data_IF_986370170132
#
_entry.id   IF_986370170132
#
_cell.length_a   1.000
_cell.length_b   1.000
_cell.length_c   1.000
_cell.angle_alpha   90.00
_cell.angle_beta   90.00
_cell.angle_gamma   90.00
#
_symmetry.space_group_name_H-M   'P 1'
#
loop_
_entity.id
_entity.type
_entity.pdbx_description
1 polymer ?
#
# COMPACT_ATOMS: atom_id res chain seq x y z
N UNK A 1 14.39 2.25 -9.45
CA UNK A 1 14.20 0.78 -8.97
C UNK A 1 12.50 0.59 -8.22
N UNK A 2 11.45 -0.39 -8.69
CA UNK A 2 10.25 -0.47 -8.03
C UNK A 2 9.82 -0.96 -6.94
N UNK A 3 10.71 -1.43 -5.82
CA UNK A 3 10.73 -2.13 -4.71
C UNK A 3 10.89 -0.38 -3.48
N UNK A 4 12.21 -0.04 -3.95
CA UNK A 4 12.58 1.54 -3.48
C UNK A 4 11.35 2.53 -3.28
N UNK A 5 11.25 2.70 -4.57
CA UNK A 5 9.76 3.29 -5.58
C UNK A 5 8.59 3.03 -4.54
N UNK A 6 8.24 2.02 -4.65
CA UNK A 6 6.90 2.03 -3.35
C UNK A 6 6.92 1.61 -1.92
N UNK A 7 8.05 1.78 -1.52
CA UNK A 7 8.61 1.94 -0.59
C UNK A 7 8.48 3.32 0.17
N UNK A 8 9.46 4.10 -0.69
CA UNK A 8 8.77 5.65 -0.59
C UNK A 8 7.33 5.98 -0.84
N UNK A 9 6.85 5.60 -1.75
CA UNK A 9 4.69 6.10 -2.17
C UNK A 9 4.42 5.49 -0.37
N UNK A 10 4.88 4.70 0.27
CA UNK A 10 4.17 4.03 1.39
C UNK A 10 4.80 4.83 2.60
N UNK A 11 6.15 5.17 2.57
CA UNK A 11 6.13 6.44 3.73
C UNK A 11 5.03 7.33 3.57
N UNK A 12 5.51 8.09 2.28
CA UNK A 12 4.55 9.13 2.27
C UNK A 12 3.15 9.05 2.07
N UNK A 13 2.39 8.12 1.86
CA UNK A 13 0.99 7.63 2.55
C UNK A 13 0.76 7.62 3.83
N UNK A 14 1.70 7.00 4.54
CA UNK A 14 2.01 7.32 6.37
C UNK A 14 2.25 8.54 6.81
N UNK A 15 3.11 9.60 5.93
CA UNK A 15 3.19 10.52 6.57
C UNK A 15 1.69 11.89 6.67
N UNK A 16 1.51 11.43 5.15
CA UNK A 16 -0.38 12.43 4.65
C UNK A 16 -1.15 12.04 6.03
N UNK A 17 -1.24 10.76 5.67
CA UNK A 17 -2.60 10.28 6.81
C UNK A 17 -2.18 10.83 8.19
N UNK A 18 -1.36 10.47 8.78
CA UNK A 18 -0.54 11.41 10.30
C UNK A 18 -0.58 12.84 10.42
N UNK A 19 -0.59 13.65 9.51
CA UNK A 19 -0.48 15.23 8.85
C UNK A 19 -1.92 15.46 9.34
N UNK A 20 -2.54 14.94 8.24
CA UNK A 20 -4.51 15.14 8.49
C UNK A 20 -4.88 14.64 9.55
N UNK A 21 -4.32 13.32 10.49
CA UNK A 21 -4.64 13.32 11.64
C UNK A 21 -4.55 14.27 12.91
N UNK A 22 -3.37 14.85 12.59
CA UNK A 22 -2.96 15.88 13.24
C UNK A 22 -3.12 17.45 13.25
N UNK A 23 -4.33 17.20 12.42
CA UNK A 23 -4.44 18.68 11.62
C UNK A 23 -6.88 19.00 11.78
N UNK A 24 -6.53 17.42 12.48
CA UNK A 24 -8.06 17.58 13.12
C UNK A 24 -8.29 18.95 14.54
N UNK A 25 -8.56 19.64 14.16
CA UNK A 25 -9.01 20.88 15.23
C UNK A 25 -10.59 21.18 15.41
N UNK A 26 -10.60 21.75 16.09
CA UNK A 26 -11.81 21.63 16.63
C UNK A 26 -13.52 20.80 16.70
N UNK A 27 -14.31 20.99 18.25
CA UNK A 27 -15.20 20.60 18.78
C UNK A 27 -16.07 19.24 17.77
N UNK A 28 -15.95 18.06 17.51
CA UNK A 28 -16.33 17.24 16.90
C UNK A 28 -15.48 16.12 16.52
N UNK A 29 -13.75 16.76 16.05
CA UNK A 29 -13.03 16.03 15.43
C UNK A 29 -12.15 14.94 16.09
N UNK A 30 -12.44 15.53 17.41
CA UNK A 30 -12.16 14.09 18.59
C UNK A 30 -12.84 13.09 18.54
N UNK A 31 -14.49 13.57 18.73
CA UNK A 31 -15.28 12.63 18.96
C UNK A 31 -15.16 11.60 17.73
N UNK A 32 -15.15 12.18 16.40
CA UNK A 32 -15.24 11.37 15.36
C UNK A 32 -13.72 10.80 15.01
N UNK A 33 -12.74 11.05 15.68
CA UNK A 33 -11.07 10.34 15.94
C UNK A 33 -11.28 8.99 16.83
N UNK A 34 -11.81 9.69 17.96
CA UNK A 34 -12.12 7.95 18.90
C UNK A 34 -12.77 7.28 18.65
N UNK A 35 -14.24 7.69 17.90
CA UNK A 35 -15.18 6.53 17.24
C UNK A 35 -15.06 5.73 16.46
N UNK A 36 -14.38 6.27 15.36
CA UNK A 36 -14.23 5.76 13.82
C UNK A 36 -12.44 5.40 13.50
N UNK A 37 -11.77 6.29 14.35
CA UNK A 37 -10.38 5.93 13.81
C UNK A 37 -9.30 5.63 15.34
N UNK A 38 -9.61 5.75 15.95
CA UNK A 38 -8.88 4.68 17.05
C UNK A 38 -9.01 3.64 17.25
N UNK A 39 -10.36 3.19 17.17
CA UNK A 39 -10.34 1.48 16.83
C UNK A 39 -9.73 0.79 15.85
N UNK A 40 -9.27 1.35 14.71
CA UNK A 40 -8.81 1.44 13.49
C UNK A 40 -7.15 1.70 13.73
N UNK A 41 -6.82 2.37 15.04
CA UNK A 41 -5.19 2.40 14.62
C UNK A 41 -4.09 1.48 14.87
N UNK A 42 -4.13 1.11 15.63
CA UNK A 42 -3.38 -0.18 15.77
C UNK A 42 -3.16 -1.46 14.05
N UNK A 43 -4.43 -1.14 13.72
CA UNK A 43 -4.46 -2.26 12.34
C UNK A 43 -4.26 -1.55 11.32
N UNK A 44 -4.17 0.20 11.41
CA UNK A 44 -3.30 0.60 10.31
C UNK A 44 -1.96 0.72 10.66
N UNK A 45 -1.72 0.50 11.82
CA UNK A 45 -0.16 0.16 12.07
C UNK A 45 0.34 -0.59 11.53
N UNK A 46 -0.08 -1.99 11.71
CA UNK A 46 0.23 -3.12 11.44
C UNK A 46 -0.02 -3.27 10.32
N UNK A 47 -1.00 -2.62 9.25
CA UNK A 47 -0.86 -2.50 7.93
C UNK A 47 0.42 -1.89 7.20
N UNK A 48 0.68 -0.92 7.57
CA UNK A 48 1.81 -0.52 6.80
C UNK A 48 2.76 -1.18 7.14
N UNK A 49 3.34 -1.62 8.13
CA UNK A 49 4.35 -2.75 8.24
C UNK A 49 4.31 -4.36 7.57
N UNK A 50 3.00 -4.61 7.87
CA UNK A 50 2.68 -5.66 6.26
C UNK A 50 2.74 -5.32 5.23
N UNK A 51 2.44 -4.74 4.77
CA UNK A 51 2.88 -4.13 3.63
C UNK A 51 4.27 -3.48 3.17
N UNK A 52 4.90 -2.84 3.65
CA UNK A 52 6.40 -2.85 3.72
C UNK A 52 7.15 -4.39 3.35
N UNK A 53 6.80 -5.22 4.73
CA UNK A 53 6.95 -6.43 4.20
C UNK A 53 7.06 -7.25 3.26
N UNK A 54 5.79 -6.89 2.68
CA UNK A 54 5.08 -7.59 1.32
C UNK A 54 5.51 -7.12 0.25
N UNK A 55 6.27 -5.46 0.01
CA UNK A 55 7.04 -5.22 -0.98
C UNK A 55 8.67 -5.45 -0.76
N UNK A 56 8.83 -5.50 0.16
CA UNK A 56 10.02 -5.90 0.65
C UNK A 56 10.56 -7.69 -0.01
N UNK A 57 9.52 -8.75 0.24
CA UNK A 57 9.56 -9.85 0.08
C UNK A 57 9.59 -10.17 -1.32
N UNK A 58 8.30 -8.93 -2.18
CA UNK A 58 8.62 -9.29 -3.33
C UNK A 58 9.31 -9.14 -4.21
N UNK A 59 10.58 -8.08 -3.71
CA UNK A 59 11.89 -7.79 -4.14
C UNK A 59 11.54 -7.18 -5.84
N UNK A 60 10.51 -6.22 -6.04
CA UNK A 60 10.44 -5.96 -7.44
C UNK A 60 11.80 -4.96 -7.97
N UNK A 61 12.72 -5.66 -8.64
CA UNK A 61 13.50 -4.95 -9.28
C UNK A 61 13.96 -4.26 -10.44
N UNK A 62 12.43 -4.18 -11.19
CA UNK A 62 11.62 -3.59 -12.21
C UNK A 62 12.09 -1.93 -12.65
N UNK A 63 12.81 -1.43 -13.31
CA UNK A 63 13.13 -0.10 -13.43
C UNK A 63 12.16 0.90 -14.24
N UNK A 64 11.83 1.73 -13.11
CA UNK A 64 10.61 2.82 -13.59
C UNK A 64 11.74 3.97 -14.54
N UNK A 65 11.08 3.86 -15.64
CA UNK A 65 11.21 5.31 -16.28
C UNK A 65 10.57 6.36 -16.31
N UNK A 66 11.29 7.76 -15.85
CA UNK A 66 10.77 8.56 -15.65
C UNK A 66 9.34 9.15 -17.01
N UNK A 67 8.82 9.69 -16.00
CA UNK A 67 8.06 10.23 -17.37
C UNK A 67 8.20 11.39 -18.21
N UNK A 68 7.37 11.92 -19.08
CA UNK A 68 7.82 13.34 -20.03
C UNK A 68 7.13 14.42 -19.75
N UNK A 69 7.22 15.38 -19.24
CA UNK A 69 6.77 16.57 -18.65
C UNK A 69 6.85 17.72 -20.13
N UNK A 70 5.82 18.66 -19.63
CA UNK A 70 4.91 19.56 -20.49
C UNK A 70 6.28 20.24 -21.34
N UNK A 71 7.32 20.34 -20.51
CA UNK A 71 9.03 20.93 -21.46
C UNK A 71 10.05 19.75 -21.91
N UNK A 72 9.39 18.73 -21.85
CA UNK A 72 10.30 17.58 -22.81
C UNK A 72 11.25 16.89 -21.62
N UNK A 73 11.51 17.34 -20.73
CA UNK A 73 12.55 16.97 -19.88
C UNK A 73 12.19 15.53 -19.45
N UNK A 74 12.80 14.21 -18.42
CA UNK A 74 12.37 13.96 -17.58
C UNK A 74 13.35 13.67 -16.76
N UNK A 75 12.82 13.44 -15.72
CA UNK A 75 13.30 13.32 -14.18
C UNK A 75 12.27 12.86 -13.09
N UNK A 76 11.15 12.74 -13.69
CA UNK A 76 10.58 12.37 -12.40
C UNK A 76 9.42 11.22 -12.75
N UNK A 77 9.35 9.84 -11.65
CA UNK A 77 9.04 8.84 -12.07
C UNK A 77 7.64 8.57 -11.41
N UNK A 78 6.59 8.20 -12.10
CA UNK A 78 4.79 8.37 -11.06
C UNK A 78 4.73 6.43 -11.60
N UNK A 79 5.26 5.35 -11.61
CA UNK A 79 5.58 4.43 -11.46
C UNK A 79 4.22 3.66 -12.80
N UNK A 80 3.24 4.90 -13.93
CA UNK A 80 2.98 4.47 -14.64
C UNK A 80 2.92 4.01 -15.84
N UNK A 81 2.36 3.29 -16.52
CA UNK A 81 2.85 2.52 -18.20
C UNK A 81 4.32 1.72 -17.87
N UNK A 82 4.71 1.15 -16.62
CA UNK A 82 5.79 0.53 -16.30
C UNK A 82 5.38 -1.16 -16.58
N UNK A 83 5.95 -1.67 -17.05
CA UNK A 83 5.53 -3.17 -17.12
C UNK A 83 6.30 -3.92 -16.22
N UNK A 84 5.92 -4.86 -15.40
CA UNK A 84 6.18 -5.70 -14.18
C UNK A 84 5.52 -6.91 -14.42
N UNK A 85 6.90 -7.85 -13.57
CA UNK A 85 6.81 -9.05 -13.84
C UNK A 85 5.77 -9.56 -12.84
N UNK A 86 4.53 -10.23 -13.02
CA UNK A 86 3.87 -10.59 -12.14
C UNK A 86 3.98 -12.15 -12.29
N UNK A 87 3.70 -12.69 -10.70
CA UNK A 87 3.35 -14.22 -9.96
C UNK A 87 2.25 -14.47 -10.76
N UNK A 88 2.14 -15.64 -10.75
CA UNK A 88 0.79 -16.19 -11.33
C UNK A 88 0.13 -16.24 -10.35
N UNK A 89 -1.28 -16.04 -10.36
CA UNK A 89 -2.33 -15.24 -9.20
C UNK A 89 -2.81 -16.79 -9.21
N UNK A 90 -2.96 -17.86 -9.87
CA UNK A 90 -4.20 -18.50 -9.67
C UNK A 90 -3.21 -19.60 -8.50
N UNK A 91 -1.90 -20.32 -8.94
CA UNK A 91 -1.13 -20.57 -8.06
C UNK A 91 -0.78 -20.59 -6.58
N UNK A 92 -1.05 -18.79 -6.79
CA UNK A 92 -0.88 -18.35 -5.38
C UNK A 92 -2.15 -18.34 -4.50
N UNK A 93 -3.27 -18.43 -4.91
CA UNK A 93 -4.36 -18.52 -4.84
C UNK A 93 -4.74 -20.17 -4.34
N UNK A 94 -4.35 -20.90 -4.94
CA UNK A 94 -4.44 -22.10 -4.28
C UNK A 94 -3.69 -22.69 -3.62
N UNK A 95 -2.42 -22.07 -3.43
CA UNK A 95 -1.57 -22.23 -2.41
C UNK A 95 -1.93 -21.45 -1.01
N UNK A 96 -2.37 -20.47 -1.06
CA UNK A 96 -3.49 -19.39 0.10
C UNK A 96 -4.36 -20.50 0.12
N UNK A 97 -5.47 -20.89 -0.42
CA UNK A 97 -6.70 -21.91 -0.43
C UNK A 97 -6.31 -23.46 0.69
N UNK A 98 -5.56 -23.95 0.14
CA UNK A 98 -4.92 -25.19 0.74
C UNK A 98 -4.00 -25.10 1.96
N UNK A 99 -4.01 -23.90 2.20
CA UNK A 99 -3.01 -23.85 3.46
C UNK A 99 -3.44 -22.40 4.47
N UNK A 100 -4.62 -22.10 4.56
CA UNK A 100 -5.46 -21.09 4.60
C UNK A 100 -5.45 -21.97 6.36
N UNK A 101 -5.30 -21.35 7.34
CA UNK A 101 -5.73 -21.47 8.93
C UNK A 101 -6.15 -20.68 9.43
N UNK A 102 -8.02 -20.64 9.75
CA UNK A 102 -9.11 -20.10 10.05
C UNK A 102 -10.00 -19.70 8.72
N UNK A 103 -11.19 -20.90 8.25
CA UNK A 103 -12.02 -20.06 7.76
C UNK A 103 -13.46 -19.29 8.21
N UNK A 104 -12.79 -17.49 7.70
CA UNK A 104 -13.12 -16.49 7.74
C UNK A 104 -13.70 -15.93 6.42
N UNK A 105 -12.91 -16.34 5.39
CA UNK A 105 -13.18 -16.11 3.89
C UNK A 105 -14.21 -16.91 3.21
N UNK A 106 -15.75 -16.51 3.61
CA UNK A 106 -16.55 -17.23 2.51
C UNK A 106 -16.09 -16.97 0.93
N UNK A 107 -16.16 -18.44 0.74
CA UNK A 107 -15.73 -18.14 -0.98
C UNK A 107 -15.61 -16.94 -1.58
N UNK A 108 -14.62 -16.17 -1.68
CA UNK A 108 -14.50 -15.40 -3.36
C UNK A 108 -14.07 -16.43 -4.46
N UNK A 109 -15.18 -17.32 -4.78
CA UNK A 109 -15.34 -17.54 -6.32
C UNK A 109 -16.02 -16.83 -7.40
N UNK A 110 -15.35 -16.09 -8.52
CA UNK A 110 -16.06 -15.37 -8.85
C UNK A 110 -17.19 -15.39 -9.64
#
# INVERSE_FOLDING_TARGET
ISMWHQLHCLRHMRTYMFTMQASFNRTNAQQVFDVLLAPQADHILHCFDYLRQAIMCAGDMTLEWPRTEADGRRFAVNGWGIQHKCRDWDTMADYVEQHAVGRHHEKMAR
#
